data_IF_612341433194
#
_entry.id   IF_612341433194
#
_cell.length_a   1.000
_cell.length_b   1.000
_cell.length_c   1.000
_cell.angle_alpha   90.00
_cell.angle_beta   90.00
_cell.angle_gamma   90.00
#
_symmetry.space_group_name_H-M   'P 1'
#
loop_
_entity.id
_entity.type
_entity.pdbx_description
1 polymer ?
#
# COMPACT_ATOMS: atom_id res chain seq x y z
N UNK A 1 -17.73 -10.52 5.72
CA UNK A 1 -17.81 -11.47 5.11
C UNK A 1 -16.17 -12.04 3.94
N UNK A 2 -16.13 -13.34 4.20
CA UNK A 2 -15.09 -13.35 2.93
C UNK A 2 -15.42 -12.88 1.45
N UNK A 3 -14.53 -12.49 0.76
CA UNK A 3 -14.44 -12.20 -0.44
C UNK A 3 -14.62 -11.12 -1.48
N UNK A 4 -13.65 -10.07 -0.38
CA UNK A 4 -12.99 -8.90 -0.72
C UNK A 4 -11.63 -8.96 -1.29
N UNK A 5 -10.97 -8.62 -2.03
CA UNK A 5 -10.04 -8.06 -2.83
C UNK A 5 -8.68 -8.14 -2.16
N UNK A 6 -7.72 -9.39 -1.95
CA UNK A 6 -6.63 -8.92 -1.12
C UNK A 6 -5.32 -9.10 -2.53
N UNK A 7 -5.25 -7.89 -2.25
CA UNK A 7 -3.66 -7.14 -2.80
C UNK A 7 -2.61 -7.80 -2.10
N UNK A 8 -1.63 -8.55 -2.75
CA UNK A 8 -0.31 -8.76 -1.84
C UNK A 8 0.57 -7.91 -2.69
N UNK A 9 1.75 -7.41 -1.94
CA UNK A 9 3.00 -6.78 -1.92
C UNK A 9 3.88 -7.24 -1.21
N UNK A 10 4.93 -7.98 -1.81
CA UNK A 10 6.50 -8.59 -1.73
C UNK A 10 7.52 -7.82 -1.66
N UNK A 11 7.90 -7.36 -0.66
CA UNK A 11 8.79 -6.06 -0.58
C UNK A 11 10.00 -6.57 -0.80
N UNK A 12 10.53 -7.80 -0.11
CA UNK A 12 11.78 -8.33 -0.01
C UNK A 12 11.81 -8.43 -1.66
N UNK A 13 11.25 -8.67 -2.57
CA UNK A 13 11.62 -8.86 -4.04
C UNK A 13 11.72 -7.57 -4.51
N UNK A 14 11.74 -5.84 -3.99
CA UNK A 14 12.02 -5.19 -4.87
C UNK A 14 13.11 -4.44 -4.41
N UNK A 15 14.11 -4.14 -5.13
CA UNK A 15 15.15 -2.94 -4.88
C UNK A 15 15.16 -1.80 -5.12
N UNK A 16 14.11 -1.30 -4.34
CA UNK A 16 13.83 0.42 -3.98
C UNK A 16 14.63 1.30 -4.83
N UNK A 17 15.93 1.41 -3.84
CA UNK A 17 16.94 2.48 -4.27
C UNK A 17 17.33 2.03 -6.32
N UNK A 18 17.38 1.11 -6.32
CA UNK A 18 17.47 0.86 -7.96
C UNK A 18 16.51 1.65 -8.61
N UNK A 19 15.43 1.46 -7.97
CA UNK A 19 14.23 1.94 -8.74
C UNK A 19 14.06 3.31 -8.74
N UNK A 20 14.53 3.55 -7.77
CA UNK A 20 14.41 5.52 -7.33
C UNK A 20 15.52 6.25 -8.22
N UNK A 21 16.81 5.10 -8.98
CA UNK A 21 18.05 5.73 -9.22
C UNK A 21 18.00 5.79 -10.98
N UNK A 22 16.65 4.65 -11.30
CA UNK A 22 16.26 4.61 -13.05
C UNK A 22 15.09 5.59 -13.23
N UNK A 23 13.97 5.53 -12.07
CA UNK A 23 12.70 5.85 -12.43
C UNK A 23 12.53 7.20 -11.38
N UNK A 24 11.87 8.70 -12.39
CA UNK A 24 11.46 9.67 -11.57
C UNK A 24 10.56 9.55 -10.54
N UNK A 25 10.18 10.25 -9.37
CA UNK A 25 9.51 9.65 -8.71
C UNK A 25 8.26 10.34 -8.90
N UNK A 26 8.01 11.11 -9.72
CA UNK A 26 6.51 11.14 -10.96
C UNK A 26 6.20 9.67 -10.92
N UNK A 27 6.69 9.32 -11.88
CA UNK A 27 6.73 7.52 -12.82
C UNK A 27 6.40 6.78 -11.37
N UNK A 28 7.33 6.58 -10.64
CA UNK A 28 6.91 5.93 -9.60
C UNK A 28 5.75 6.36 -8.68
N UNK A 29 5.37 7.52 -8.81
CA UNK A 29 3.73 7.70 -8.13
C UNK A 29 2.67 7.29 -8.93
N UNK A 30 2.36 7.43 -10.32
CA UNK A 30 1.87 6.97 -11.34
C UNK A 30 1.64 5.81 -10.91
N UNK A 31 2.81 4.81 -11.34
CA UNK A 31 2.71 3.67 -11.09
C UNK A 31 2.10 3.32 -10.03
N UNK A 32 2.21 4.01 -8.81
CA UNK A 32 1.08 3.12 -7.61
C UNK A 32 -0.15 3.51 -8.05
N UNK A 33 -0.32 4.85 -8.55
CA UNK A 33 -1.66 5.00 -8.96
C UNK A 33 -2.83 4.10 -9.73
N UNK A 34 -1.80 3.79 -10.95
CA UNK A 34 -2.37 2.67 -12.42
C UNK A 34 -2.50 1.34 -11.22
N UNK A 35 -1.58 0.82 -10.38
CA UNK A 35 -2.17 -0.29 -9.61
C UNK A 35 -3.82 0.18 -8.71
N UNK A 36 -3.79 0.97 -7.96
CA UNK A 36 -5.05 1.18 -7.47
C UNK A 36 -6.12 1.25 -8.25
N UNK A 37 -6.15 1.67 -9.56
CA UNK A 37 -6.84 2.01 -10.64
C UNK A 37 -7.39 0.20 -10.90
N UNK A 38 -6.84 -0.49 -11.32
CA UNK A 38 -6.99 -1.74 -11.45
C UNK A 38 -7.53 -1.94 -10.35
N UNK A 39 -7.40 -2.03 -9.02
CA UNK A 39 -7.71 -2.85 -8.14
C UNK A 39 -9.33 -2.60 -8.12
N UNK A 40 -9.35 -0.99 -8.39
CA UNK A 40 -10.87 -0.39 -8.26
C UNK A 40 -11.45 -0.69 -9.05
N UNK A 41 -11.02 -1.01 -10.83
CA UNK A 41 -11.96 -1.45 -11.49
C UNK A 41 -12.56 -2.58 -10.94
N UNK A 42 -11.85 -3.10 -10.52
CA UNK A 42 -11.91 -4.70 -10.08
C UNK A 42 -13.11 -4.62 -9.04
N UNK A 43 -12.91 -4.21 -7.84
CA UNK A 43 -13.85 -4.04 -6.82
C UNK A 43 -15.43 -3.15 -7.06
N UNK A 44 -14.87 -2.62 -7.60
CA UNK A 44 -16.39 -2.24 -8.63
C UNK A 44 -17.45 -2.82 -9.65
N UNK A 45 -16.54 -3.86 -10.52
CA UNK A 45 -17.45 -4.62 -10.62
C UNK A 45 -17.91 -5.72 -9.93
N UNK A 46 -17.36 -6.59 -9.00
CA UNK A 46 -17.40 -7.22 -7.99
C UNK A 46 -18.24 -6.97 -7.32
N UNK A 47 -18.70 -5.51 -6.94
CA UNK A 47 -19.80 -4.91 -6.11
C UNK A 47 -20.86 -5.21 -6.41
N UNK A 48 -20.73 -4.61 -7.99
CA UNK A 48 -21.79 -4.44 -8.42
C UNK A 48 -22.55 -6.13 -8.75
N UNK A 49 -21.57 -7.35 -8.92
CA UNK A 49 -22.13 -8.37 -8.53
C UNK A 49 -22.80 -9.07 -7.85
N UNK A 50 -22.26 -8.91 -6.49
CA UNK A 50 -22.52 -9.46 -5.30
C UNK A 50 -23.69 -9.06 -4.27
N UNK A 51 -23.50 -7.57 -5.04
CA UNK A 51 -24.80 -7.07 -4.26
C UNK A 51 -24.42 -6.20 -3.10
N UNK A 52 -23.07 -6.32 -2.47
CA UNK A 52 -22.80 -5.54 -1.17
C UNK A 52 -21.30 -5.39 -1.86
N UNK A 53 -20.69 -3.67 -0.91
CA UNK A 53 -19.52 -3.18 -1.09
C UNK A 53 -18.45 -4.28 -1.01
N UNK A 54 -17.73 -4.64 -1.87
CA UNK A 54 -16.69 -4.79 -2.46
C UNK A 54 -15.27 -4.12 -1.76
N UNK A 55 -14.21 -4.44 -0.72
CA UNK A 55 -13.40 -3.27 -0.95
C UNK A 55 -11.98 -4.20 -0.98
N UNK A 56 -10.99 -3.56 -1.06
CA UNK A 56 -9.35 -3.51 -1.29
C UNK A 56 -8.67 -3.70 0.14
N UNK A 57 -8.28 -5.47 0.75
CA UNK A 57 -7.30 -5.21 1.52
C UNK A 57 -5.90 -5.52 1.33
N UNK A 58 -5.02 -4.82 1.36
CA UNK A 58 -3.54 -4.49 1.41
C UNK A 58 -2.76 -5.36 2.30
N UNK A 59 -1.85 -6.30 1.83
CA UNK A 59 -1.00 -7.26 2.57
C UNK A 59 0.33 -6.94 1.88
N UNK A 60 1.12 -6.05 2.79
CA UNK A 60 2.77 -5.89 2.72
C UNK A 60 3.44 -7.08 3.47
N UNK A 61 3.61 -7.87 2.62
CA UNK A 61 4.94 -9.20 3.22
C UNK A 61 6.28 -8.79 3.25
N UNK A 62 6.47 -8.22 4.60
CA UNK A 62 7.95 -7.92 4.72
C UNK A 62 9.34 -8.66 4.24
N UNK A 63 9.09 -9.77 4.26
CA UNK A 63 9.83 -11.45 3.68
C UNK A 63 11.19 -10.95 3.08
N UNK A 64 12.35 -10.94 3.74
CA UNK A 64 13.36 -10.92 2.97
C UNK A 64 13.87 -9.26 3.14
N UNK A 65 12.74 -8.72 3.58
CA UNK A 65 12.78 -6.69 2.94
C UNK A 65 14.25 -6.53 3.87
N UNK A 66 15.15 -5.83 2.89
CA UNK A 66 16.29 -5.29 3.33
C UNK A 66 15.71 -3.83 4.41
N UNK A 67 16.05 -3.29 5.34
CA UNK A 67 15.55 -2.33 6.00
C UNK A 67 15.56 -0.80 5.07
N UNK A 68 14.81 -0.55 5.23
CA UNK A 68 14.20 0.73 3.45
C UNK A 68 14.07 2.30 4.31
N UNK A 69 15.22 3.24 3.84
CA UNK A 69 15.63 4.37 4.60
C UNK A 69 14.95 5.34 3.06
N UNK A 70 14.65 5.20 2.08
CA UNK A 70 14.49 5.94 0.90
C UNK A 70 13.46 6.67 0.46
N UNK A 71 13.72 8.23 1.17
CA UNK A 71 12.74 9.23 1.05
C UNK A 71 12.33 9.32 -0.06
N UNK A 72 12.56 9.37 -1.33
CA UNK A 72 12.16 9.41 -2.61
C UNK A 72 10.73 8.72 -2.89
N UNK A 73 11.17 7.46 -2.50
CA UNK A 73 10.00 6.40 -2.58
C UNK A 73 8.61 6.38 -1.47
N UNK A 74 8.92 6.76 -0.03
CA UNK A 74 8.20 6.84 0.38
C UNK A 74 7.50 8.30 0.23
N UNK A 75 7.80 9.22 -0.36
CA UNK A 75 7.56 10.90 -0.90
C UNK A 75 6.43 10.41 -2.40
N UNK A 76 6.84 9.00 -3.21
CA UNK A 76 6.04 8.80 -4.21
C UNK A 76 5.06 8.36 -4.00
N UNK A 77 4.80 7.38 -2.92
CA UNK A 77 4.06 6.64 -2.23
C UNK A 77 3.01 7.66 -1.60
N UNK A 78 3.17 8.42 -0.57
CA UNK A 78 2.67 9.55 -0.12
C UNK A 78 1.77 10.82 -1.19
N UNK A 79 2.17 10.66 -1.99
CA UNK A 79 1.74 11.34 -3.30
C UNK A 79 0.25 10.91 -3.98
N UNK A 80 0.58 9.31 -4.22
CA UNK A 80 -0.13 8.69 -5.05
C UNK A 80 -1.13 8.07 -3.99
N UNK A 81 -0.86 7.79 -2.46
CA UNK A 81 -2.21 7.32 -1.83
C UNK A 81 -2.89 9.32 -1.57
N UNK A 82 -2.30 10.53 -1.47
CA UNK A 82 -3.21 11.40 -1.35
C UNK A 82 -4.13 11.07 -2.64
N UNK A 83 -3.79 11.09 -4.35
CA UNK A 83 -4.22 10.80 -5.28
C UNK A 83 -5.39 10.05 -5.06
N UNK A 84 -5.59 8.50 -4.49
CA UNK A 84 -6.05 7.74 -4.30
C UNK A 84 -7.69 7.53 -3.36
N UNK A 85 -7.13 8.73 -2.18
CA UNK A 85 -8.32 8.70 -1.14
C UNK A 85 -9.04 10.28 -1.98
N UNK A 86 -8.80 10.78 -3.08
CA UNK A 86 -9.61 11.65 -3.80
C UNK A 86 -10.46 10.68 -4.74
N UNK A 87 -9.81 9.65 -5.85
CA UNK A 87 -10.49 9.04 -6.69
C UNK A 87 -11.27 8.31 -5.99
N UNK A 88 -10.69 7.53 -5.40
CA UNK A 88 -11.50 6.52 -4.70
C UNK A 88 -12.06 6.12 -3.12
N UNK A 89 -12.54 7.16 -2.89
CA UNK A 89 -13.02 7.04 -1.31
C UNK A 89 -13.36 5.81 -0.60
N UNK A 90 -12.96 5.45 0.51
CA UNK A 90 -13.27 3.80 1.16
C UNK A 90 -13.33 3.11 0.58
N UNK A 91 -12.74 3.01 -0.66
CA UNK A 91 -12.49 1.63 -1.06
C UNK A 91 -11.93 0.62 -0.36
N UNK A 92 -10.57 1.41 0.31
CA UNK A 92 -9.27 0.52 1.13
C UNK A 92 -9.55 0.38 1.97
N UNK A 93 -9.57 -1.02 2.83
CA UNK A 93 -10.23 -1.52 4.27
C UNK A 93 -9.57 -1.47 5.37
N UNK A 94 -8.31 -2.05 5.22
CA UNK A 94 -6.88 -2.41 5.44
C UNK A 94 -5.80 -3.13 5.34
N UNK A 95 -4.94 -2.21 5.72
CA UNK A 95 -3.56 -2.55 4.96
C UNK A 95 -3.00 -3.71 5.94
N UNK A 96 -2.16 -4.67 6.38
CA UNK A 96 -2.03 -5.72 6.82
C UNK A 96 -0.37 -5.61 6.88
N UNK A 97 0.97 -5.41 7.77
CA UNK A 97 2.15 -5.74 7.50
C UNK A 97 2.33 -7.09 8.21
N UNK A 98 2.64 -8.03 7.17
CA UNK A 98 2.85 -9.04 7.17
C UNK A 98 4.58 -9.76 7.70
N UNK A 99 4.61 -10.45 8.78
CA UNK A 99 6.34 -11.04 9.20
C UNK A 99 7.24 -9.73 9.32
N UNK A 100 6.92 -8.51 9.97
CA UNK A 100 7.64 -7.36 10.02
C UNK A 100 9.00 -7.49 10.71
N UNK A 101 9.81 -7.02 10.20
CA UNK A 101 11.51 -6.87 11.34
C UNK A 101 11.41 -6.34 12.48
N UNK A 102 12.03 -6.34 12.91
CA UNK A 102 12.55 -5.60 14.01
C UNK A 102 12.07 -4.33 13.70
N UNK A 103 13.09 -3.85 13.01
CA UNK A 103 13.30 -2.37 12.54
C UNK A 103 12.00 -1.52 11.62
N UNK A 104 10.67 -2.41 11.49
CA UNK A 104 9.61 -1.80 11.11
C UNK A 104 8.83 -0.75 11.88
N UNK A 105 8.76 -0.73 12.94
CA UNK A 105 8.43 0.73 13.91
C UNK A 105 9.17 1.58 13.51
N UNK A 106 10.18 2.10 13.75
CA UNK A 106 11.35 3.22 12.92
C UNK A 106 10.88 3.59 11.75
N UNK A 107 10.70 2.44 10.22
CA UNK A 107 10.22 2.91 9.07
C UNK A 107 8.65 3.66 9.19
N UNK A 108 8.14 2.65 10.25
CA UNK A 108 6.78 3.56 10.30
C UNK A 108 6.75 5.04 10.62
N UNK A 109 7.75 5.31 11.55
CA UNK A 109 7.50 6.48 11.98
C UNK A 109 7.80 7.92 11.05
N UNK A 110 8.86 7.03 9.74
CA UNK A 110 9.55 7.65 8.89
C UNK A 110 7.97 8.05 7.62
N UNK A 111 7.26 6.71 7.56
CA UNK A 111 6.32 6.78 6.82
C UNK A 111 4.53 7.47 6.91
N UNK A 112 4.69 7.45 8.21
CA UNK A 112 3.79 8.78 8.88
C UNK A 112 3.86 10.00 8.69
N UNK A 113 4.84 10.56 8.72
CA UNK A 113 4.94 11.98 7.90
C UNK A 113 4.32 12.24 6.35
N UNK A 114 4.51 11.11 5.54
CA UNK A 114 4.07 11.03 3.96
C UNK A 114 2.88 10.45 4.04
N UNK A 115 2.00 9.93 5.11
CA UNK A 115 1.17 9.13 4.59
C UNK A 115 -0.28 9.85 5.50
N UNK A 116 -1.27 9.94 4.83
CA UNK A 116 -2.77 10.87 5.75
C UNK A 116 -2.72 9.66 7.16
N UNK A 117 -3.41 10.53 8.16
CA UNK A 117 -3.76 9.78 9.43
C UNK A 117 -4.68 8.86 9.45
N UNK A 118 -6.07 9.02 8.41
CA UNK A 118 -6.47 7.87 7.56
C UNK A 118 -6.58 6.86 7.39
N UNK A 119 -5.17 6.71 6.45
CA UNK A 119 -4.34 5.62 6.34
C UNK A 119 -3.61 4.90 6.97
N UNK A 120 -3.13 5.50 8.25
CA UNK A 120 -2.20 5.31 9.35
C UNK A 120 -3.25 4.37 10.06
N UNK A 121 -4.03 4.93 10.33
CA UNK A 121 -5.39 4.32 11.54
C UNK A 121 -5.55 3.23 11.09
N UNK A 122 -5.70 2.64 9.39
CA UNK A 122 -5.89 1.44 9.06
C UNK A 122 -4.84 0.56 8.46
N UNK A 123 -3.41 0.47 9.23
CA UNK A 123 -2.45 -0.27 9.39
C UNK A 123 -3.16 -1.16 10.69
N UNK A 124 -2.86 -2.27 9.89
CA UNK A 124 -2.54 -3.15 11.63
C UNK A 124 -1.00 -4.02 10.98
N UNK A 125 -0.44 -4.01 11.97
CA UNK A 125 1.03 -4.85 12.12
C UNK A 125 0.69 -6.27 12.75
N UNK A 126 0.88 -7.13 12.08
CA UNK A 126 0.76 -8.38 12.66
C UNK A 126 1.78 -8.81 13.06
N UNK A 127 1.84 -9.40 14.72
CA UNK A 127 2.60 -9.85 15.27
C UNK A 127 2.57 -11.78 14.72
N UNK A 128 3.13 -12.54 14.74
CA UNK A 128 3.62 -13.58 14.94
C UNK A 128 3.09 -13.86 16.38
N UNK A 129 2.60 -14.90 16.72
CA UNK A 129 2.08 -15.76 17.82
C UNK A 129 3.19 -16.51 17.83
#
# INVERSE_FOLDING_TARGET
RFGDLISIVRVGCSDITKLMDEVSLEVVSYMFTYFGECAYQYVDAASREKGYFVKVIQVQDLTGSPFQREKRFFRAMGLATKRHEWLFPQKDMRAVVFRPPSWVSLVFGVAKLFLPASVVERIYIHRPA
#
